data_IF_360866731339
#
_entry.id   IF_360866731339
#
_cell.length_a   1.000
_cell.length_b   1.000
_cell.length_c   1.000
_cell.angle_alpha   90.00
_cell.angle_beta   90.00
_cell.angle_gamma   90.00
#
_symmetry.space_group_name_H-M   'P 1'
#
loop_
_entity.id
_entity.type
_entity.pdbx_description
1 polymer ?
#
# COMPACT_ATOMS: atom_id res chain seq x y z
N UNK A 1 -39.07 -2.17 7.29
CA UNK A 1 -39.51 -3.39 7.68
C UNK A 1 -39.33 -4.39 6.49
N UNK A 2 -37.92 -5.55 6.17
CA UNK A 2 -38.39 -6.20 5.20
C UNK A 2 -39.44 -7.00 4.40
N UNK A 3 -40.18 -6.18 3.11
CA UNK A 3 -41.41 -6.50 2.79
C UNK A 3 -40.91 -7.25 1.34
N UNK A 4 -40.51 -8.53 1.05
CA UNK A 4 -40.94 -9.18 0.15
C UNK A 4 -41.66 -9.38 -0.86
N UNK A 5 -41.73 -9.28 -2.50
CA UNK A 5 -43.06 -9.28 -3.08
C UNK A 5 -42.61 -10.73 -3.85
N UNK A 6 -43.88 -11.13 -4.29
CA UNK A 6 -43.91 -12.25 -5.48
C UNK A 6 -44.69 -12.55 -6.70
N UNK A 7 -44.36 -12.27 -8.10
CA UNK A 7 -45.32 -11.93 -9.00
C UNK A 7 -44.90 -12.82 -10.34
N UNK A 8 -45.72 -13.85 -10.19
CA UNK A 8 -45.55 -14.84 -11.59
C UNK A 8 -47.18 -15.40 -11.93
N UNK A 9 -47.65 -15.48 -12.86
CA UNK A 9 -48.76 -15.57 -13.80
C UNK A 9 -49.68 -14.77 -12.78
N UNK A 10 -50.42 -15.48 -12.03
CA UNK A 10 -51.69 -14.78 -11.82
C UNK A 10 -51.34 -14.88 -10.00
N UNK A 11 -50.44 -15.19 -9.53
CA UNK A 11 -49.60 -15.06 -8.18
C UNK A 11 -49.39 -13.50 -8.20
N UNK A 12 -50.22 -12.42 -7.09
CA UNK A 12 -49.89 -11.20 -6.56
C UNK A 12 -49.22 -11.51 -4.99
N UNK A 13 -48.29 -11.41 -4.23
CA UNK A 13 -48.04 -12.07 -2.76
C UNK A 13 -47.33 -11.25 -2.49
N UNK A 14 -47.70 -10.56 -1.50
CA UNK A 14 -46.08 -9.99 -0.52
C UNK A 14 -46.24 -10.46 0.91
N UNK A 15 -45.15 -11.04 1.68
CA UNK A 15 -44.60 -11.42 2.88
C UNK A 15 -43.46 -10.19 3.65
N UNK A 16 -43.79 -9.99 4.39
CA UNK A 16 -42.99 -9.03 6.02
C UNK A 16 -42.90 -9.55 6.91
N UNK A 17 -41.68 -9.52 7.50
CA UNK A 17 -40.91 -9.61 8.35
C UNK A 17 -40.00 -8.68 9.75
N UNK A 18 -40.73 -8.29 10.80
CA UNK A 18 -40.53 -7.35 11.11
C UNK A 18 -39.89 -8.37 12.51
N UNK A 19 -38.58 -8.16 13.35
CA UNK A 19 -38.21 -8.39 14.17
C UNK A 19 -37.78 -7.94 15.40
N UNK A 20 -37.92 -8.04 16.80
CA UNK A 20 -38.20 -7.78 17.75
C UNK A 20 -37.37 -8.29 19.20
N UNK A 21 -36.31 -7.96 19.58
CA UNK A 21 -36.03 -9.01 20.74
C UNK A 21 -35.62 -10.69 20.65
N UNK A 22 -36.63 -11.15 21.19
CA UNK A 22 -36.77 -12.55 21.55
C UNK A 22 -38.06 -12.83 20.39
N UNK A 23 -39.04 -12.20 19.54
CA UNK A 23 -39.68 -12.34 19.17
C UNK A 23 -39.34 -12.08 17.32
N UNK A 24 -40.34 -12.46 15.95
CA UNK A 24 -40.79 -11.94 15.06
C UNK A 24 -41.75 -11.90 14.82
N UNK A 25 -42.64 -10.99 13.66
CA UNK A 25 -44.02 -11.00 13.23
C UNK A 25 -43.80 -10.91 12.29
N UNK A 26 -44.29 -12.02 11.37
CA UNK A 26 -44.31 -12.70 9.70
C UNK A 26 -45.73 -11.64 9.41
N UNK A 27 -46.04 -11.13 8.37
CA UNK A 27 -46.98 -10.67 7.84
C UNK A 27 -47.12 -10.90 6.46
N UNK A 28 -48.51 -11.35 5.97
CA UNK A 28 -48.57 -12.01 4.40
C UNK A 28 -49.82 -11.89 3.74
N UNK A 29 -49.78 -11.84 2.35
CA UNK A 29 -51.19 -11.39 1.69
C UNK A 29 -51.27 -11.04 0.20
N UNK A 30 -51.84 -11.21 -0.25
CA UNK A 30 -52.36 -10.40 -1.74
C UNK A 30 -51.49 -9.06 -1.85
N UNK A 31 -51.05 -8.96 -2.46
CA UNK A 31 -50.72 -7.07 -2.80
C UNK A 31 -52.13 -6.60 -2.29
N UNK A 32 -52.18 -5.56 -2.27
CA UNK A 32 -53.46 -4.48 -2.27
C UNK A 32 -54.14 -5.02 -0.87
N UNK A 33 -53.35 -5.83 -0.06
CA UNK A 33 -54.80 -6.35 1.48
C UNK A 33 -53.68 -6.44 2.53
N UNK A 34 -55.02 -6.27 3.39
CA UNK A 34 -54.41 -6.13 4.86
C UNK A 34 -53.63 -7.10 5.53
N UNK A 35 -53.63 -8.40 4.34
CA UNK A 35 -53.01 -9.68 5.44
C UNK A 35 -53.12 -10.33 6.19
N UNK A 36 -52.59 -11.34 6.67
CA UNK A 36 -52.58 -12.14 8.06
C UNK A 36 -51.25 -11.65 8.73
N UNK A 37 -50.91 -11.92 10.09
CA UNK A 37 -49.50 -12.11 10.56
C UNK A 37 -49.57 -12.90 11.38
N UNK A 38 -48.91 -13.26 11.82
CA UNK A 38 -48.46 -14.18 13.23
C UNK A 38 -47.00 -14.00 13.73
N UNK A 39 -46.72 -13.71 14.80
CA UNK A 39 -45.79 -13.46 15.69
C UNK A 39 -45.37 -14.54 16.21
N UNK A 40 -44.43 -14.80 16.25
CA UNK A 40 -43.09 -16.42 16.73
C UNK A 40 -42.36 -15.73 18.03
N UNK A 41 -42.34 -15.97 19.03
CA UNK A 41 -41.70 -15.77 20.87
C UNK A 41 -40.82 -17.01 20.93
N UNK A 42 -39.12 -16.85 20.78
CA UNK A 42 -38.44 -17.64 21.41
C UNK A 42 -37.76 -17.77 22.57
N UNK A 43 -37.15 -18.52 22.97
CA UNK A 43 -36.17 -18.78 24.51
C UNK A 43 -35.07 -17.30 24.35
N UNK A 44 -34.42 -17.26 23.28
CA UNK A 44 -33.33 -16.21 22.96
C UNK A 44 -32.92 -15.36 22.02
N UNK A 45 -32.65 -14.31 22.05
CA UNK A 45 -32.50 -13.49 20.59
C UNK A 45 -31.76 -14.22 19.47
N UNK A 46 -30.51 -15.35 20.03
CA UNK A 46 -29.87 -15.72 19.16
C UNK A 46 -31.05 -16.97 18.00
N UNK A 47 -31.94 -17.23 19.26
CA UNK A 47 -33.05 -18.52 18.66
C UNK A 47 -34.11 -18.28 17.50
N UNK A 48 -34.23 -16.61 18.04
CA UNK A 48 -34.99 -16.00 17.33
C UNK A 48 -34.38 -15.40 15.49
N UNK A 49 -33.17 -14.91 15.84
CA UNK A 49 -32.79 -14.83 14.53
C UNK A 49 -32.13 -15.81 13.46
N UNK A 50 -31.96 -16.49 14.48
CA UNK A 50 -31.69 -17.99 13.72
C UNK A 50 -32.68 -18.92 12.50
N UNK A 51 -34.32 -18.78 13.12
CA UNK A 51 -35.24 -18.99 12.69
C UNK A 51 -35.69 -17.40 11.60
N UNK A 52 -35.80 -16.70 11.77
CA UNK A 52 -35.68 -15.75 11.04
C UNK A 52 -35.02 -15.34 9.82
N UNK A 53 -33.41 -15.47 9.76
CA UNK A 53 -32.60 -16.30 8.57
C UNK A 53 -33.26 -17.28 8.05
N UNK A 54 -33.70 -18.29 8.57
CA UNK A 54 -33.79 -19.82 8.07
C UNK A 54 -35.37 -19.03 7.02
N UNK A 55 -36.37 -18.56 7.55
CA UNK A 55 -37.91 -17.84 6.80
C UNK A 55 -37.30 -17.02 5.51
N UNK A 56 -36.26 -16.41 5.61
CA UNK A 56 -36.15 -15.04 4.97
C UNK A 56 -35.22 -16.17 3.57
N UNK A 57 -34.64 -17.01 3.55
CA UNK A 57 -33.63 -18.21 2.93
C UNK A 57 -34.80 -18.66 2.14
N UNK A 58 -35.91 -18.98 3.20
CA UNK A 58 -36.98 -20.12 2.14
C UNK A 58 -37.64 -18.78 1.11
N UNK A 59 -38.13 -17.91 1.73
CA UNK A 59 -39.09 -16.59 0.35
C UNK A 59 -37.35 -16.83 -0.53
N UNK A 60 -36.82 -16.62 -0.47
CA UNK A 60 -35.75 -15.65 -1.49
C UNK A 60 -36.06 -17.05 -2.20
N UNK A 61 -35.69 -18.33 -1.92
CA UNK A 61 -35.45 -19.51 -2.86
C UNK A 61 -37.07 -19.80 -3.53
N UNK A 62 -38.35 -19.49 -3.10
CA UNK A 62 -38.80 -19.24 -3.69
C UNK A 62 -39.81 -18.19 -4.67
N UNK A 63 -38.74 -17.17 -4.83
CA UNK A 63 -38.89 -16.11 -5.81
C UNK A 63 -39.14 -15.01 -5.16
N UNK A 64 -39.33 -14.84 -3.63
CA UNK A 64 -39.73 -13.60 -3.45
C UNK A 64 -38.58 -12.23 -3.27
N UNK A 65 -38.92 -11.63 -3.76
CA UNK A 65 -37.62 -10.58 -3.80
C UNK A 65 -37.80 -9.19 -2.80
N UNK A 66 -36.90 -8.63 -2.73
CA UNK A 66 -36.91 -7.64 -1.50
C UNK A 66 -37.91 -6.27 -2.55
N UNK A 67 -38.49 -5.73 -2.11
CA UNK A 67 -39.09 -4.35 -2.09
C UNK A 67 -38.79 -3.73 -1.47
N UNK A 68 -37.70 -2.51 -1.63
CA UNK A 68 -37.53 -1.53 -1.08
C UNK A 68 -38.58 -0.63 -0.72
N UNK A 69 -38.28 0.34 0.35
CA UNK A 69 -39.65 1.84 -0.18
C UNK A 69 -38.88 2.52 -0.69
N UNK A 70 -39.59 2.91 -1.59
CA UNK A 70 -39.28 4.09 -2.82
C UNK A 70 -40.36 5.05 -2.48
N UNK A 71 -39.41 6.09 -2.67
CA UNK A 71 -39.60 7.74 -3.37
C UNK A 71 -37.57 8.01 -2.73
N UNK A 72 -37.06 8.57 -3.97
CA UNK A 72 -36.99 8.01 -5.45
C UNK A 72 -35.86 9.35 -6.02
N UNK A 73 -35.06 8.78 -6.70
CA UNK A 73 -33.70 9.86 -7.83
C UNK A 73 -32.31 9.63 -7.10
N UNK A 74 -32.00 9.18 -8.38
CA UNK A 74 -30.37 9.13 -8.72
C UNK A 74 -29.23 8.41 -7.91
N UNK A 75 -28.56 7.47 -8.40
CA UNK A 75 -27.16 7.10 -8.93
C UNK A 75 -27.02 5.69 -7.63
N UNK A 76 -26.81 4.81 -7.88
CA UNK A 76 -26.83 3.53 -6.71
C UNK A 76 -25.26 3.78 -6.06
N UNK A 77 -25.19 4.24 -4.64
CA UNK A 77 -24.02 3.26 -3.86
C UNK A 77 -24.51 1.59 -3.11
N UNK A 78 -23.55 1.12 -3.52
CA UNK A 78 -23.34 -0.18 -2.53
C UNK A 78 -23.42 0.03 -1.00
N UNK A 79 -24.85 -0.18 -0.55
CA UNK A 79 -24.71 0.15 0.99
C UNK A 79 -24.51 -1.18 1.54
N UNK A 80 -23.28 -1.59 1.66
CA UNK A 80 -23.07 -2.34 2.65
C UNK A 80 -23.40 -1.86 3.59
N UNK A 81 -23.85 -2.69 5.30
CA UNK A 81 -23.94 -1.61 6.26
C UNK A 81 -22.56 -0.57 6.64
N UNK A 82 -23.09 0.26 6.88
CA UNK A 82 -22.00 1.73 6.87
C UNK A 82 -21.60 1.19 8.64
N UNK A 83 -20.75 0.71 8.44
CA UNK A 83 -20.07 0.76 9.88
C UNK A 83 -19.54 1.98 10.62
N UNK A 84 -20.30 2.96 10.95
CA UNK A 84 -20.77 3.85 11.84
C UNK A 84 -19.95 4.18 12.75
N UNK A 85 -18.05 3.74 12.69
CA UNK A 85 -17.34 3.60 13.96
C UNK A 85 -17.63 4.83 14.59
N UNK A 86 -17.81 4.67 16.09
CA UNK A 86 -17.84 6.04 16.62
C UNK A 86 -16.92 6.72 17.17
N UNK A 87 -17.12 7.98 17.10
CA UNK A 87 -15.58 9.07 16.84
C UNK A 87 -15.55 10.06 17.71
N UNK A 88 -14.64 10.80 18.14
CA UNK A 88 -14.53 12.23 19.11
C UNK A 88 -13.56 12.85 18.34
N UNK A 89 -13.64 13.94 17.32
CA UNK A 89 -12.62 14.53 16.63
C UNK A 89 -11.44 15.32 17.44
N UNK A 90 -11.83 15.50 18.94
CA UNK A 90 -10.69 15.84 19.26
C UNK A 90 -9.76 14.90 19.75
N UNK A 91 -10.53 14.21 20.39
CA UNK A 91 -9.24 12.37 20.75
C UNK A 91 -8.63 12.02 19.35
N UNK A 92 -9.28 11.86 18.51
CA UNK A 92 -8.25 11.36 17.14
C UNK A 92 -7.48 12.56 16.76
N UNK A 93 -7.58 13.78 16.47
CA UNK A 93 -6.63 14.82 16.17
C UNK A 93 -5.52 15.03 17.23
N UNK A 94 -5.70 14.35 18.40
CA UNK A 94 -4.45 14.36 19.51
C UNK A 94 -3.35 13.21 18.90
N UNK A 95 -4.01 12.20 18.19
CA UNK A 95 -3.16 11.06 17.28
C UNK A 95 -3.39 11.30 16.19
N UNK A 96 -4.21 12.26 15.43
CA UNK A 96 -3.28 12.69 13.84
C UNK A 96 -1.78 13.27 13.90
N UNK A 97 -1.98 14.25 15.12
CA UNK A 97 -0.59 15.21 15.52
C UNK A 97 0.64 14.37 15.74
N UNK A 98 0.28 13.23 16.54
CA UNK A 98 1.57 12.59 17.05
C UNK A 98 1.03 11.31 17.12
N UNK A 99 0.95 10.04 15.91
CA UNK A 99 0.86 8.99 16.01
C UNK A 99 1.61 7.76 16.96
N UNK A 100 2.55 8.39 17.18
CA UNK A 100 3.24 7.70 18.14
C UNK A 100 3.03 7.82 19.85
N UNK A 101 2.01 8.52 20.04
CA UNK A 101 1.66 9.01 21.69
C UNK A 101 0.65 7.92 21.94
N UNK A 102 1.29 7.30 22.39
CA UNK A 102 0.26 6.08 23.59
C UNK A 102 -0.77 6.44 24.45
N UNK A 103 -0.39 7.52 25.21
CA UNK A 103 -1.26 8.13 25.80
C UNK A 103 -2.87 8.80 25.26
N UNK A 104 -2.72 9.49 23.98
CA UNK A 104 -3.52 9.76 23.30
C UNK A 104 -4.44 8.66 22.54
N UNK A 105 -4.19 7.57 22.45
CA UNK A 105 -4.54 6.02 22.10
C UNK A 105 -5.32 5.52 23.16
N UNK A 106 -4.85 5.74 24.47
CA UNK A 106 -5.14 5.10 25.61
C UNK A 106 -6.21 6.10 26.37
N UNK A 107 -6.45 7.14 26.43
CA UNK A 107 -7.55 8.18 26.46
C UNK A 107 -8.77 7.91 25.32
N UNK A 108 -8.62 7.71 24.18
CA UNK A 108 -9.22 7.29 23.25
C UNK A 108 -10.67 6.38 22.96
N UNK A 109 -9.25 5.07 23.59
CA UNK A 109 -9.56 3.41 23.69
C UNK A 109 -10.41 3.23 24.99
N UNK A 110 -9.87 4.22 25.76
CA UNK A 110 -11.24 3.98 27.34
C UNK A 110 -12.46 4.80 26.46
N UNK A 111 -12.49 6.02 25.98
CA UNK A 111 -13.55 6.76 25.34
C UNK A 111 -14.74 5.69 24.61
N UNK A 112 -13.86 5.41 23.54
CA UNK A 112 -14.27 4.28 22.86
C UNK A 112 -15.17 2.57 23.55
N UNK A 113 -14.67 2.13 24.61
CA UNK A 113 -14.97 1.31 25.34
C UNK A 113 -16.31 1.39 25.92
N UNK A 114 -16.20 2.91 26.36
CA UNK A 114 -17.36 3.81 27.38
C UNK A 114 -18.74 3.37 25.71
N UNK A 115 -18.06 3.40 24.70
CA UNK A 115 -19.28 3.58 23.63
C UNK A 115 -19.82 2.07 23.17
N UNK A 116 -19.26 1.35 23.34
CA UNK A 116 -19.32 -0.94 23.24
C UNK A 116 -18.56 -0.55 22.27
N UNK A 117 -17.17 0.10 21.75
CA UNK A 117 -16.68 0.01 20.62
C UNK A 117 -15.71 -1.09 20.84
N UNK A 118 -15.01 -2.10 19.73
CA UNK A 118 -14.55 -3.13 19.98
C UNK A 118 -13.14 -2.61 19.93
N UNK A 119 -12.49 -1.74 19.38
CA UNK A 119 -11.20 -0.95 18.95
C UNK A 119 -10.78 -0.43 20.63
N UNK A 120 -11.41 0.06 21.29
CA UNK A 120 -11.78 0.19 23.28
C UNK A 120 -10.87 -0.54 23.53
N UNK A 121 -11.26 -2.12 24.05
CA UNK A 121 -10.80 -2.84 24.74
C UNK A 121 -9.25 -3.97 24.15
N UNK A 122 -9.75 -3.54 22.74
CA UNK A 122 -7.96 -3.95 21.81
C UNK A 122 -6.88 -3.09 21.88
N UNK A 123 -7.02 -1.45 21.70
CA UNK A 123 -6.00 -0.85 22.70
C UNK A 123 -5.64 -1.55 24.10
N UNK A 124 -6.62 -1.37 24.80
CA UNK A 124 -6.02 -2.04 26.36
C UNK A 124 -5.32 -2.90 26.48
N UNK A 125 -6.08 -3.73 25.62
CA UNK A 125 -4.96 -5.39 25.18
C UNK A 125 -3.63 -4.94 24.65
N UNK A 126 -3.30 -4.41 23.19
CA UNK A 126 -2.54 -4.01 22.88
C UNK A 126 -0.63 -3.59 23.28
N UNK A 127 -1.48 -2.23 24.59
CA UNK A 127 -0.61 -1.33 25.60
C UNK A 127 -0.36 -2.22 26.79
N UNK A 128 -1.12 -3.39 27.35
CA UNK A 128 -1.09 -4.04 28.27
C UNK A 128 0.39 -5.19 27.49
N UNK A 129 0.30 -5.83 26.25
CA UNK A 129 1.29 -6.72 25.82
C UNK A 129 2.75 -6.11 25.47
N UNK A 130 2.47 -5.16 25.53
CA UNK A 130 3.78 -3.84 24.97
C UNK A 130 4.59 -3.90 26.29
N UNK A 131 3.74 -3.89 27.85
CA UNK A 131 5.07 -4.06 29.06
C UNK A 131 5.07 -5.39 29.88
N UNK A 132 4.26 -6.12 29.02
CA UNK A 132 4.68 -7.67 29.24
C UNK A 132 5.49 -8.82 28.87
N UNK A 133 5.86 -9.59 29.39
CA UNK A 133 7.39 -10.62 28.94
C UNK A 133 6.74 -11.94 29.57
N UNK A 134 7.46 -13.15 28.64
CA UNK A 134 7.40 -14.61 28.87
C UNK A 134 5.41 -14.98 28.65
N UNK A 135 5.11 -15.59 29.70
CA UNK A 135 4.29 -16.35 29.56
C UNK A 135 2.71 -15.18 29.09
N UNK A 136 3.01 -14.32 30.18
CA UNK A 136 1.70 -12.97 30.19
C UNK A 136 2.13 -12.73 28.63
N UNK A 137 3.07 -12.07 28.15
CA UNK A 137 2.59 -11.25 26.62
C UNK A 137 2.04 -12.60 25.81
N UNK A 138 2.60 -13.79 26.18
CA UNK A 138 2.02 -14.74 24.84
C UNK A 138 0.75 -15.33 25.14
N UNK A 139 0.05 -14.66 26.50
CA UNK A 139 -1.44 -14.86 26.91
C UNK A 139 -2.19 -14.16 26.46
N UNK A 140 -1.28 -12.61 26.41
CA UNK A 140 -2.29 -11.29 25.78
C UNK A 140 -2.06 -11.33 24.14
N UNK A 141 -1.54 -11.81 23.51
CA UNK A 141 -1.21 -12.00 21.90
C UNK A 141 -2.10 -12.92 21.91
N UNK A 142 -2.48 -14.01 22.51
CA UNK A 142 -3.64 -15.21 21.66
C UNK A 142 -5.60 -14.58 22.11
N UNK A 143 -5.47 -13.42 23.30
CA UNK A 143 -6.49 -12.64 23.45
C UNK A 143 -6.50 -11.35 22.05
N UNK A 144 -5.62 -10.36 21.96
CA UNK A 144 -5.55 -9.68 21.02
C UNK A 144 -6.20 -11.07 19.80
N UNK A 145 -5.50 -11.73 19.47
CA UNK A 145 -6.34 -12.94 18.02
C UNK A 145 -7.41 -13.11 18.22
N UNK A 146 -7.47 -13.88 19.55
CA UNK A 146 -8.83 -14.01 19.30
C UNK A 146 -10.02 -12.82 19.68
N UNK A 147 -9.73 -11.63 20.31
CA UNK A 147 -10.55 -10.26 20.25
C UNK A 147 -10.61 -10.10 18.85
N UNK A 148 -9.63 -9.50 18.17
CA UNK A 148 -9.72 -8.96 16.05
C UNK A 148 -10.71 -10.79 15.55
N UNK A 149 -10.31 -11.61 15.61
CA UNK A 149 -11.39 -12.89 15.04
C UNK A 149 -12.83 -12.28 15.68
N UNK A 150 -12.97 -12.32 16.79
CA UNK A 150 -14.58 -12.02 17.45
C UNK A 150 -15.17 -10.93 16.84
N UNK A 151 -14.57 -10.09 16.89
CA UNK A 151 -14.99 -8.60 16.23
C UNK A 151 -15.01 -8.62 14.78
N UNK A 152 -14.35 -9.24 14.25
CA UNK A 152 -14.21 -9.10 12.82
C UNK A 152 -15.13 -8.34 11.56
N UNK A 153 -16.16 -8.40 12.21
CA UNK A 153 -17.32 -7.79 11.39
C UNK A 153 -17.36 -6.33 11.71
N UNK A 154 -16.92 -6.01 13.01
CA UNK A 154 -17.28 -4.42 13.33
C UNK A 154 -15.67 -3.47 13.23
N UNK A 155 -14.41 -4.48 13.08
CA UNK A 155 -13.09 -4.17 13.12
C UNK A 155 -12.97 -3.86 11.66
N UNK A 156 -13.73 -4.50 10.47
CA UNK A 156 -12.99 -4.60 9.27
C UNK A 156 -14.20 -4.36 8.45
N UNK A 157 -15.33 -4.34 8.73
CA UNK A 157 -16.69 -4.42 7.72
C UNK A 157 -16.74 -5.01 6.56
N UNK A 158 -16.99 -4.60 5.83
CA UNK A 158 -16.16 -4.94 4.09
C UNK A 158 -15.12 -5.29 3.47
N UNK A 159 -13.99 -5.06 4.59
CA UNK A 159 -12.85 -5.69 4.48
C UNK A 159 -12.60 -7.22 4.52
N UNK A 160 -13.61 -7.47 6.02
CA UNK A 160 -13.36 -8.92 6.13
C UNK A 160 -13.25 -10.04 5.51
N UNK A 161 -13.62 -10.24 3.70
CA UNK A 161 -13.65 -11.05 3.05
C UNK A 161 -12.00 -10.94 2.76
N UNK A 162 -11.56 -9.44 1.99
CA UNK A 162 -10.38 -9.66 1.76
C UNK A 162 -8.96 -9.97 2.75
N UNK A 163 -9.28 -10.04 3.85
CA UNK A 163 -8.53 -9.62 4.96
C UNK A 163 -8.42 -11.44 5.45
N UNK A 164 -9.24 -12.38 5.17
CA UNK A 164 -9.84 -13.64 5.38
C UNK A 164 -9.00 -14.60 4.30
N UNK A 165 -8.69 -13.49 2.95
CA UNK A 165 -8.18 -14.56 1.89
C UNK A 165 -6.66 -14.12 1.62
N UNK A 166 -6.33 -13.19 2.72
CA UNK A 166 -4.83 -13.27 2.72
C UNK A 166 -4.14 -12.09 1.62
N UNK A 167 -5.39 -11.93 1.08
CA UNK A 167 -5.22 -10.11 -0.03
C UNK A 167 -5.09 -9.02 0.65
N UNK A 168 -5.80 -8.54 2.22
CA UNK A 168 -5.75 -7.63 2.62
C UNK A 168 -4.67 -8.16 4.29
N UNK A 169 -3.61 -7.79 4.05
CA UNK A 169 -2.49 -8.13 5.37
C UNK A 169 -2.81 -6.84 6.36
N UNK A 170 -2.97 -6.58 7.31
CA UNK A 170 -3.24 -5.55 7.95
C UNK A 170 -1.89 -5.95 9.59
N UNK A 171 -1.46 -4.88 10.09
CA UNK A 171 -0.99 -4.57 11.52
C UNK A 171 -1.58 -3.90 12.09
N UNK A 172 -1.78 -4.55 13.11
CA UNK A 172 -3.08 -3.44 14.18
C UNK A 172 -1.79 -2.62 15.24
N UNK A 173 -2.10 -1.51 15.65
CA UNK A 173 -1.34 -0.45 16.53
C UNK A 173 -2.81 0.14 17.52
N UNK A 174 -2.56 -0.58 19.17
CA UNK A 174 -3.75 0.15 19.49
C UNK A 174 -4.59 0.59 19.38
N UNK A 175 -5.39 -0.60 18.54
CA UNK A 175 -6.87 -0.74 18.40
C UNK A 175 -7.15 -0.32 16.63
N UNK A 176 -5.91 0.24 16.14
CA UNK A 176 -6.34 0.44 14.69
C UNK A 176 -5.12 0.15 14.13
N UNK A 177 -5.43 -0.09 12.69
CA UNK A 177 -4.76 -0.05 11.29
C UNK A 177 -3.72 0.73 11.32
N UNK A 178 -2.08 0.11 11.57
CA UNK A 178 -1.09 1.26 11.07
C UNK A 178 -1.00 0.93 10.19
N UNK A 179 -0.42 0.02 9.55
CA UNK A 179 0.22 -0.88 8.21
C UNK A 179 -0.98 -1.56 7.44
N UNK A 180 -1.07 -1.78 6.33
CA UNK A 180 -1.75 -2.01 5.31
C UNK A 180 -0.84 -2.70 3.80
N UNK A 181 -1.01 -3.78 3.93
CA UNK A 181 -0.85 -4.44 1.95
C UNK A 181 -1.88 -5.05 1.23
N UNK A 182 -2.46 -4.31 0.24
CA UNK A 182 -3.52 -4.81 -0.44
C UNK A 182 -2.80 -5.50 -1.88
N UNK A 183 -3.74 -6.08 -2.31
CA UNK A 183 -3.30 -7.21 -3.91
C UNK A 183 -4.25 -8.40 -4.04
N UNK A 184 -4.05 -8.74 -5.07
CA UNK A 184 -4.51 -9.95 -5.57
C UNK A 184 -3.80 -11.03 -4.77
N UNK A 185 -4.02 -12.40 -4.50
CA UNK A 185 -2.94 -13.12 -4.03
C UNK A 185 -3.05 -14.19 -5.07
N UNK A 186 -4.02 -14.39 -6.22
CA UNK A 186 -3.92 -15.86 -7.58
C UNK A 186 -4.75 -15.05 -8.79
N UNK A 187 -4.42 -15.61 -9.28
CA UNK A 187 -5.71 -15.22 -10.43
C UNK A 187 -7.18 -15.84 -10.73
N UNK A 188 -7.67 -16.69 -9.18
CA UNK A 188 -8.89 -17.02 -9.22
C UNK A 188 -9.53 -15.62 -7.99
N UNK A 189 -8.56 -14.59 -7.75
CA UNK A 189 -8.77 -13.59 -6.77
C UNK A 189 -10.03 -12.54 -7.28
N UNK A 190 -11.16 -12.66 -6.58
CA UNK A 190 -12.67 -11.14 -6.98
C UNK A 190 -12.05 -10.29 -6.22
N UNK A 191 -10.85 -9.52 -6.46
CA UNK A 191 -10.45 -9.15 -5.63
C UNK A 191 -10.27 -7.61 -6.29
N UNK A 192 -11.67 -6.63 -6.13
CA UNK A 192 -11.32 -5.29 -6.58
C UNK A 192 -10.49 -4.44 -5.82
N UNK A 193 -9.16 -4.02 -6.63
CA UNK A 193 -8.27 -3.47 -5.87
C UNK A 193 -8.68 -2.11 -5.33
N UNK A 194 -8.97 -1.12 -6.29
CA UNK A 194 -9.35 -0.01 -6.05
C UNK A 194 -10.16 0.30 -5.24
N UNK A 195 -11.35 -0.02 -5.02
CA UNK A 195 -12.71 -0.06 -4.61
C UNK A 195 -12.33 -0.86 -3.09
N UNK A 196 -11.66 -2.05 -2.49
CA UNK A 196 -11.25 -2.15 -1.68
C UNK A 196 -10.19 -1.33 -1.05
N UNK A 197 -9.55 -0.79 -1.74
CA UNK A 197 -8.44 0.23 -1.08
C UNK A 197 -9.49 1.78 -0.73
N UNK A 198 -10.63 2.16 -1.74
CA UNK A 198 -11.62 3.25 -1.08
C UNK A 198 -12.12 2.94 0.24
N UNK A 199 -12.38 1.44 0.16
CA UNK A 199 -12.92 1.07 1.31
C UNK A 199 -12.47 0.79 2.93
N UNK A 200 -10.96 0.72 2.81
CA UNK A 200 -9.99 0.45 3.63
C UNK A 200 -9.78 2.00 4.50
N UNK A 201 -9.24 3.14 3.28
CA UNK A 201 -8.56 4.57 3.89
C UNK A 201 -10.32 5.42 4.04
N UNK A 202 -11.53 4.82 3.64
CA UNK A 202 -12.62 5.42 4.94
C UNK A 202 -13.20 4.60 5.81
N UNK A 203 -12.46 3.28 6.11
CA UNK A 203 -12.54 2.70 7.43
C UNK A 203 -12.38 3.31 8.87
N UNK A 204 -13.32 3.02 9.88
CA UNK A 204 -12.64 3.78 11.18
C UNK A 204 -11.33 3.25 11.79
N UNK A 205 -11.16 1.98 11.63
CA UNK A 205 -10.31 1.02 11.86
C UNK A 205 -8.87 1.58 11.16
N UNK A 206 -9.16 2.32 10.26
CA UNK A 206 -8.01 2.65 9.28
C UNK A 206 -7.29 4.44 9.37
N UNK A 207 -8.12 5.07 10.32
CA UNK A 207 -7.74 6.06 10.43
C UNK A 207 -6.73 7.13 10.88
N UNK A 208 -6.23 5.88 11.19
CA UNK A 208 -4.74 6.30 11.65
C UNK A 208 -3.32 5.67 10.96
N UNK A 209 -4.18 5.10 9.76
CA UNK A 209 -2.71 4.23 8.75
C UNK A 209 -1.76 5.28 8.82
N UNK A 210 -0.53 4.83 8.65
CA UNK A 210 1.16 5.22 8.72
C UNK A 210 1.53 4.28 7.41
N UNK A 211 1.48 3.42 6.89
CA UNK A 211 2.18 2.75 5.48
C UNK A 211 0.65 1.79 4.96
N UNK A 212 1.42 2.49 3.75
CA UNK A 212 0.26 1.51 2.86
C UNK A 212 1.49 0.62 1.83
N UNK A 213 1.12 -0.55 1.38
CA UNK A 213 2.14 -1.32 0.64
C UNK A 213 0.77 -1.63 -0.89
N UNK A 214 0.74 -1.66 -1.61
CA UNK A 214 -0.55 -2.44 -3.10
C UNK A 214 0.66 -3.04 -3.82
N UNK A 215 0.21 -4.65 -3.94
CA UNK A 215 1.10 -5.49 -4.38
C UNK A 215 0.14 -5.90 -5.79
N UNK A 216 -0.14 -6.61 -6.46
CA UNK A 216 -1.16 -7.10 -7.91
C UNK A 216 -2.43 -6.22 -7.90
N UNK A 217 -2.39 -5.54 -8.68
CA UNK A 217 -3.89 -5.33 -8.75
C UNK A 217 -4.49 -5.89 -10.08
N UNK A 218 -3.70 -6.11 -11.18
CA UNK A 218 -4.36 -7.56 -11.94
C UNK A 218 -3.40 -8.41 -11.59
N UNK A 219 -3.88 -9.81 -12.39
CA UNK A 219 -3.11 -11.01 -12.62
C UNK A 219 -3.78 -11.37 -14.02
N UNK A 220 -4.51 -11.03 -14.98
CA UNK A 220 -4.91 -11.72 -15.89
C UNK A 220 -4.35 -10.75 -17.02
N UNK A 221 -3.48 -10.08 -16.67
CA UNK A 221 -2.62 -9.75 -18.21
C UNK A 221 -1.84 -8.50 -17.37
N UNK A 222 -1.30 -7.52 -18.53
CA UNK A 222 -0.98 -6.23 -17.71
C UNK A 222 -1.02 -5.58 -16.87
N UNK A 223 -0.70 -5.35 -15.45
CA UNK A 223 -1.21 -4.57 -14.22
C UNK A 223 -0.97 -3.18 -14.17
N UNK A 224 -1.74 -2.48 -13.45
CA UNK A 224 -1.95 -1.22 -13.70
C UNK A 224 -2.39 -0.55 -12.88
N UNK A 225 -1.13 0.60 -11.90
CA UNK A 225 -1.39 1.28 -10.70
C UNK A 225 -2.43 2.38 -10.85
N UNK A 226 -2.81 3.15 -12.10
CA UNK A 226 -3.65 4.31 -12.26
C UNK A 226 -4.75 3.86 -11.21
N UNK A 227 -5.63 2.78 -11.54
CA UNK A 227 -7.14 3.33 -10.59
C UNK A 227 -6.81 3.05 -8.86
N UNK A 228 -5.31 2.57 -8.32
CA UNK A 228 -4.79 2.88 -6.78
C UNK A 228 -4.28 4.07 -6.85
N UNK A 229 -3.57 4.72 -7.94
CA UNK A 229 -3.78 6.12 -7.40
C UNK A 229 -5.38 7.03 -7.90
N UNK A 230 -6.29 7.03 -8.68
CA UNK A 230 -7.35 7.36 -8.39
C UNK A 230 -7.81 7.10 -6.96
N UNK A 231 -7.84 6.35 -6.40
CA UNK A 231 -8.26 6.27 -5.35
C UNK A 231 -8.06 6.52 -3.77
N UNK A 232 -6.83 6.57 -4.35
CA UNK A 232 -5.81 7.48 -2.85
C UNK A 232 -6.16 8.58 -3.14
N UNK A 233 -6.15 9.46 -4.57
CA UNK A 233 -6.89 11.21 -5.00
C UNK A 233 -8.16 11.18 -4.37
N UNK A 234 -9.36 10.04 -4.83
CA UNK A 234 -10.43 10.58 -4.47
C UNK A 234 -10.98 10.47 -2.82
N UNK A 235 -10.10 9.61 -1.69
CA UNK A 235 -10.24 10.13 -1.02
C UNK A 235 -9.73 10.50 0.04
N UNK A 236 -8.57 11.55 -0.59
CA UNK A 236 -8.10 12.48 0.17
C UNK A 236 -6.64 12.26 0.85
N UNK A 237 -6.27 10.96 0.20
CA UNK A 237 -5.24 10.33 1.28
C UNK A 237 -5.34 9.90 2.45
N UNK A 238 -4.68 10.02 3.10
CA UNK A 238 -4.46 9.97 5.02
C UNK A 238 -3.73 10.82 5.39
N UNK A 239 -3.57 12.07 6.23
CA UNK A 239 -2.76 12.79 7.07
C UNK A 239 -1.80 12.01 7.15
N UNK A 240 -1.93 10.76 8.24
CA UNK A 240 -0.90 10.18 8.93
C UNK A 240 -0.19 9.51 8.31
N UNK A 241 -0.17 8.74 7.07
CA UNK A 241 0.45 8.04 5.75
C UNK A 241 1.40 8.87 5.98
N UNK A 242 2.68 8.00 5.82
CA UNK A 242 4.19 7.80 5.77
C UNK A 242 5.17 7.81 4.73
N UNK A 243 4.47 5.86 4.88
CA UNK A 243 5.19 5.30 3.55
C UNK A 243 3.82 4.66 2.72
N UNK A 244 4.23 4.96 1.49
CA UNK A 244 3.71 4.28 0.04
C UNK A 244 4.54 3.55 -0.97
N UNK A 245 4.19 2.42 -0.64
CA UNK A 245 4.78 1.34 -2.13
C UNK A 245 4.16 0.81 -2.87
N UNK A 246 4.19 1.30 -4.06
CA UNK A 246 3.31 0.76 -5.15
C UNK A 246 3.98 -0.53 -6.34
N UNK A 247 3.63 -1.35 -6.11
CA UNK A 247 4.42 -2.33 -7.21
C UNK A 247 5.35 -3.85 -5.94
N UNK A 248 4.63 -4.11 -5.21
CA UNK A 248 5.03 -5.07 -4.35
C UNK A 248 4.84 -6.53 -4.51
N UNK A 249 5.04 -7.00 -5.93
CA UNK A 249 4.92 -7.87 -6.32
C UNK A 249 6.72 -8.97 -6.59
N UNK A 250 6.45 -10.29 -7.21
CA UNK A 250 7.50 -11.22 -6.69
C UNK A 250 7.54 -11.71 -8.27
N UNK A 251 8.64 -11.23 -8.40
CA UNK A 251 9.66 -11.94 -10.10
C UNK A 251 10.01 -13.55 -9.58
N UNK A 252 9.46 -14.07 -10.71
CA UNK A 252 9.03 -14.08 -11.86
C UNK A 252 7.79 -15.19 -11.38
N UNK A 253 7.00 -15.26 -10.69
CA UNK A 253 5.82 -15.60 -9.92
C UNK A 253 5.11 -15.02 -10.37
N UNK A 254 4.87 -13.69 -10.09
CA UNK A 254 3.66 -13.28 -9.79
C UNK A 254 3.46 -11.96 -11.51
N UNK A 255 4.76 -11.38 -12.31
CA UNK A 255 4.80 -10.72 -12.92
C UNK A 255 6.24 -9.96 -13.50
N UNK A 256 6.61 -10.08 -14.56
CA UNK A 256 7.65 -9.08 -15.06
C UNK A 256 7.34 -7.74 -14.44
N UNK A 257 8.69 -6.98 -14.23
CA UNK A 257 8.99 -5.39 -13.96
C UNK A 257 8.52 -4.58 -15.44
N UNK A 258 8.78 -5.10 -16.68
CA UNK A 258 7.87 -4.62 -17.88
C UNK A 258 6.83 -4.35 -17.89
N UNK A 259 5.82 -5.40 -17.42
CA UNK A 259 4.17 -5.45 -17.57
C UNK A 259 3.74 -4.64 -16.48
N UNK A 260 4.30 -4.29 -15.30
CA UNK A 260 3.39 -3.64 -14.13
C UNK A 260 4.02 -1.83 -14.55
N UNK A 261 2.55 -1.45 -15.38
CA UNK A 261 2.86 0.24 -15.01
C UNK A 261 2.65 1.33 -13.92
N UNK A 262 3.69 2.04 -13.74
CA UNK A 262 3.17 2.90 -12.91
C UNK A 262 2.07 4.10 -13.63
N UNK A 263 2.18 4.50 -14.11
CA UNK A 263 1.56 5.53 -15.08
C UNK A 263 1.86 6.88 -13.96
N UNK A 264 0.33 7.50 -14.25
CA UNK A 264 0.86 9.35 -13.27
C UNK A 264 0.34 9.05 -11.98
N UNK A 265 1.94 9.53 -11.28
CA UNK A 265 1.05 9.67 -9.45
C UNK A 265 1.33 11.64 -9.05
N UNK A 266 1.26 11.94 -10.46
CA UNK A 266 1.08 13.58 -9.78
C UNK A 266 -0.07 13.92 -8.52
N UNK A 267 -1.15 13.40 -8.95
CA UNK A 267 -2.74 13.38 -7.90
C UNK A 267 -1.86 13.11 -6.29
N UNK A 268 -0.87 12.15 -6.47
CA UNK A 268 -0.77 11.94 -4.41
C UNK A 268 0.19 12.68 -4.04
N UNK A 269 0.87 13.65 -4.53
CA UNK A 269 1.57 15.02 -3.97
C UNK A 269 0.46 15.76 -2.89
N UNK A 270 -0.56 16.36 -3.84
CA UNK A 270 -1.39 16.69 -3.35
C UNK A 270 -2.52 16.36 -1.66
N UNK A 271 -2.02 15.27 -1.71
CA UNK A 271 -3.00 14.66 -1.02
C UNK A 271 -2.02 13.59 0.24
N UNK A 272 -1.18 13.41 -0.23
CA UNK A 272 -0.08 13.11 0.83
C UNK A 272 1.25 13.73 1.04
N UNK A 273 1.20 15.07 1.32
CA UNK A 273 2.33 15.79 1.65
C UNK A 273 2.85 15.37 2.21
N UNK A 274 3.02 14.83 3.85
CA UNK A 274 3.55 14.25 5.15
C UNK A 274 4.14 12.93 4.54
N UNK A 275 4.19 12.26 3.58
CA UNK A 275 5.22 10.89 3.42
C UNK A 275 6.37 11.87 3.56
N UNK A 276 7.10 10.56 4.04
CA UNK A 276 8.66 10.27 4.54
C UNK A 276 9.36 9.14 3.37
N UNK A 277 8.22 8.08 2.92
CA UNK A 277 9.19 6.64 2.27
C UNK A 277 8.24 7.10 1.25
N UNK A 278 8.10 6.98 -0.07
CA UNK A 278 7.66 6.44 -1.13
C UNK A 278 8.79 5.43 -1.91
N UNK A 279 8.37 4.50 -2.81
CA UNK A 279 8.94 3.34 -3.09
C UNK A 279 7.96 3.09 -4.60
N UNK A 280 8.64 3.17 -5.83
CA UNK A 280 7.50 2.79 -7.05
C UNK A 280 8.29 2.14 -7.65
N UNK A 281 7.74 0.70 -7.96
CA UNK A 281 8.12 -0.54 -8.80
C UNK A 281 7.18 -0.82 -9.80
N UNK A 282 7.54 -0.52 -11.03
CA UNK A 282 7.59 -0.84 -12.50
C UNK A 282 7.51 -0.18 -13.47
N UNK A 283 6.77 -0.09 -14.48
CA UNK A 283 7.42 0.79 -16.08
C UNK A 283 6.27 1.62 -15.92
N UNK A 284 6.84 2.74 -17.12
CA UNK A 284 6.20 3.97 -17.72
C UNK A 284 5.46 4.60 -16.99
N UNK A 285 6.52 5.36 -15.30
CA UNK A 285 6.20 5.91 -14.59
C UNK A 285 5.95 7.40 -14.73
N UNK A 286 5.03 8.52 -14.88
CA UNK A 286 4.70 9.86 -14.95
C UNK A 286 4.58 10.36 -13.85
N UNK A 287 5.96 10.86 -13.17
CA UNK A 287 6.21 11.67 -12.00
C UNK A 287 5.47 13.08 -12.60
N UNK A 288 5.37 14.20 -13.26
CA UNK A 288 5.16 14.88 -13.21
C UNK A 288 6.27 16.01 -12.29
N UNK A 289 5.67 17.17 -11.69
CA UNK A 289 6.56 17.59 -10.97
C UNK A 289 6.47 17.09 -9.73
N UNK A 290 7.62 16.56 -8.87
CA UNK A 290 7.28 15.87 -7.56
C UNK A 290 7.42 17.18 -6.83
N UNK A 291 6.73 17.22 -5.91
CA UNK A 291 6.53 18.10 -4.80
C UNK A 291 6.19 17.89 -3.13
N UNK A 292 7.35 16.90 -2.85
CA UNK A 292 7.34 15.68 -1.35
C UNK A 292 8.34 16.41 -0.29
N UNK A 293 7.88 17.56 0.50
CA UNK A 293 9.04 18.17 1.15
C UNK A 293 8.98 17.46 2.26
N UNK A 294 8.21 16.45 2.94
CA UNK A 294 8.63 15.80 3.79
C UNK A 294 9.41 14.51 3.45
N UNK A 295 9.73 14.12 2.54
CA UNK A 295 9.98 12.79 1.69
C UNK A 295 11.57 12.77 2.91
N UNK A 296 12.07 11.71 2.78
CA UNK A 296 13.28 11.01 3.66
C UNK A 296 14.05 10.15 2.46
N UNK A 297 12.88 9.00 2.15
CA UNK A 297 13.17 8.20 1.11
C UNK A 297 12.47 8.16 0.19
N UNK A 298 13.24 8.01 -1.44
CA UNK A 298 12.62 7.78 -2.78
C UNK A 298 13.37 6.42 -3.44
N UNK A 299 12.58 5.72 -3.85
CA UNK A 299 12.93 4.64 -4.36
C UNK A 299 12.53 4.74 -6.49
N UNK A 300 12.77 4.06 -7.24
CA UNK A 300 11.57 4.23 -8.52
C UNK A 300 12.80 2.76 -9.23
N UNK A 301 12.64 1.74 -8.87
CA UNK A 301 12.64 0.80 -9.81
C UNK A 301 12.16 0.30 -10.84
N UNK A 302 12.79 0.37 -12.08
CA UNK A 302 12.25 -0.04 -13.28
C UNK A 302 13.09 -0.64 -14.30
N UNK A 303 12.55 -1.05 -15.19
CA UNK A 303 13.10 -2.03 -16.23
C UNK A 303 14.05 -1.07 -17.15
N UNK A 304 12.84 0.07 -17.41
CA UNK A 304 13.32 1.28 -18.21
C UNK A 304 12.78 2.83 -17.74
N UNK A 305 14.06 3.44 -17.70
CA UNK A 305 13.19 5.20 -16.79
C UNK A 305 12.73 5.86 -18.08
N UNK A 306 12.15 6.13 -18.21
CA UNK A 306 11.53 7.42 -19.20
C UNK A 306 12.44 8.89 -19.04
N UNK A 307 12.58 9.63 -20.20
CA UNK A 307 13.25 11.19 -20.29
C UNK A 307 12.25 11.70 -19.29
N UNK A 308 11.39 11.88 -19.28
CA UNK A 308 10.48 12.43 -18.53
C UNK A 308 10.37 12.35 -17.11
N UNK A 309 10.25 11.55 -16.33
CA UNK A 309 10.28 10.56 -15.28
C UNK A 309 12.40 10.85 -14.63
N UNK A 310 12.98 10.70 -15.44
CA UNK A 310 14.68 11.61 -14.86
C UNK A 310 14.59 13.36 -14.81
N UNK A 311 14.32 13.80 -15.92
CA UNK A 311 14.13 15.06 -15.07
C UNK A 311 12.96 16.07 -14.26
N UNK A 312 11.74 15.36 -14.38
CA UNK A 312 10.94 15.41 -12.74
C UNK A 312 11.35 14.41 -11.72
N UNK A 313 12.92 13.51 -11.14
CA UNK A 313 13.30 13.32 -10.49
C UNK A 313 14.77 14.36 -10.30
N UNK A 314 15.26 14.44 -10.96
CA UNK A 314 16.23 15.84 -11.07
C UNK A 314 16.15 16.91 -10.98
N UNK A 315 14.74 17.49 -11.09
CA UNK A 315 14.25 19.08 -10.46
C UNK A 315 13.13 18.79 -9.42
N UNK A 316 13.24 17.79 -8.65
CA UNK A 316 11.99 17.65 -7.31
C UNK A 316 12.60 18.52 -6.32
N UNK A 317 11.30 18.37 -5.39
CA UNK A 317 11.84 19.51 -3.98
C UNK A 317 11.82 18.62 -2.73
N UNK A 318 13.16 18.51 -2.55
CA UNK A 318 13.57 17.28 -1.35
C UNK A 318 14.36 18.02 -0.13
N UNK A 319 14.22 19.04 0.47
CA UNK A 319 14.29 19.41 1.31
C UNK A 319 15.07 18.81 2.70
N UNK A 320 14.21 17.36 3.23
CA UNK A 320 14.71 16.49 3.76
C UNK A 320 15.01 15.23 3.13
N UNK A 321 15.25 14.83 2.32
CA UNK A 321 15.77 13.67 1.72
C UNK A 321 17.09 13.30 1.93
N UNK A 322 17.32 12.02 2.41
CA UNK A 322 18.09 11.16 3.40
C UNK A 322 18.59 9.97 2.18
N UNK A 323 18.21 8.94 1.50
CA UNK A 323 18.35 8.21 0.22
C UNK A 323 17.32 8.53 -0.88
N UNK A 324 18.19 8.46 -2.23
CA UNK A 324 18.03 8.73 -3.07
C UNK A 324 18.44 7.33 -3.90
N UNK A 325 17.24 6.53 -4.46
CA UNK A 325 17.18 5.33 -5.15
C UNK A 325 16.79 5.57 -6.66
N UNK A 326 17.49 4.98 -7.80
CA UNK A 326 17.31 5.41 -9.16
C UNK A 326 17.89 4.23 -10.28
N UNK A 327 16.43 3.48 -10.62
CA UNK A 327 16.89 2.36 -11.47
C UNK A 327 16.77 3.08 -12.78
N UNK A 328 17.72 3.26 -13.89
CA UNK A 328 17.56 3.91 -15.13
C UNK A 328 17.12 2.88 -16.37
N UNK A 329 17.37 1.45 -15.77
CA UNK A 329 17.19 0.14 -17.30
C UNK A 329 17.90 0.34 -18.40
N UNK A 330 16.88 0.00 -19.41
CA UNK A 330 17.79 -0.38 -21.14
C UNK A 330 16.62 0.09 -21.86
N UNK A 331 17.68 0.69 -22.96
CA UNK A 331 16.66 0.98 -24.15
C UNK A 331 16.09 0.19 -24.71
N UNK A 332 16.01 -0.96 -24.37
CA UNK A 332 14.72 -1.68 -24.98
C UNK A 332 13.49 -1.87 -24.51
N UNK A 333 13.72 -1.51 -23.02
CA UNK A 333 12.31 -1.19 -22.10
C UNK A 333 11.65 0.60 -22.07
N UNK A 334 12.47 1.29 -22.50
CA UNK A 334 12.07 2.68 -22.58
C UNK A 334 12.90 3.29 -21.79
N UNK A 335 14.30 2.98 -21.33
CA UNK A 335 15.09 3.84 -21.04
C UNK A 335 15.60 4.87 -21.46
N UNK A 336 15.27 5.97 -21.00
CA UNK A 336 16.08 7.24 -21.75
C UNK A 336 17.27 8.24 -21.12
N UNK A 337 18.11 8.99 -21.73
CA UNK A 337 18.55 9.86 -20.45
C UNK A 337 20.13 9.33 -20.38
N UNK A 338 20.33 10.44 -20.06
CA UNK A 338 22.38 10.29 -19.44
C UNK A 338 22.37 10.85 -18.25
N UNK A 339 23.78 11.33 -18.27
CA UNK A 339 24.62 11.73 -17.27
C UNK A 339 24.41 13.20 -17.13
N UNK A 340 24.00 14.31 -18.20
CA UNK A 340 23.59 15.13 -18.41
C UNK A 340 22.33 15.68 -18.28
N UNK A 341 21.10 14.75 -17.81
CA UNK A 341 20.03 14.96 -17.88
C UNK A 341 19.84 14.84 -15.71
N UNK A 342 20.43 14.17 -15.08
CA UNK A 342 21.05 13.94 -13.93
C UNK A 342 21.83 14.85 -13.22
N UNK A 343 22.52 16.12 -14.38
CA UNK A 343 23.37 16.68 -13.29
C UNK A 343 22.93 17.91 -12.25
N UNK A 344 21.85 18.08 -12.30
CA UNK A 344 21.37 18.44 -10.88
C UNK A 344 21.23 17.81 -9.84
N UNK A 345 21.88 16.40 -10.12
CA UNK A 345 21.25 15.79 -8.79
C UNK A 345 23.20 15.74 -8.71
N UNK A 346 24.17 15.45 -9.78
CA UNK A 346 25.68 15.72 -9.49
C UNK A 346 25.75 16.76 -8.68
N UNK A 347 25.10 17.95 -9.36
CA UNK A 347 25.41 19.39 -8.88
C UNK A 347 24.60 19.41 -6.76
N UNK A 348 23.87 17.97 -6.43
CA UNK A 348 23.27 18.10 -5.38
C UNK A 348 22.52 19.41 -5.20
N UNK A 349 22.14 19.81 -5.96
CA UNK A 349 20.72 20.93 -5.78
C UNK A 349 19.59 20.38 -5.49
N UNK A 350 19.37 20.88 -4.18
CA UNK A 350 17.88 20.26 -3.13
C UNK A 350 18.03 18.83 -2.29
N UNK A 351 18.99 18.57 -2.28
CA UNK A 351 19.54 16.89 -1.79
C UNK A 351 20.64 17.28 -0.34
N UNK A 352 20.35 18.28 -0.11
CA UNK A 352 21.40 18.68 1.03
C UNK A 352 21.71 17.88 2.28
N UNK A 353 20.48 17.06 2.04
CA UNK A 353 20.71 15.93 3.73
C UNK A 353 21.07 14.37 2.84
N UNK A 354 21.25 14.02 1.86
CA UNK A 354 21.04 12.90 1.22
C UNK A 354 22.34 12.12 1.18
N UNK A 355 23.24 11.09 1.64
CA UNK A 355 23.55 10.22 2.63
C UNK A 355 24.12 8.63 1.88
N UNK A 356 22.85 8.41 1.16
CA UNK A 356 22.76 7.48 0.04
C UNK A 356 22.11 7.64 -1.02
N UNK A 357 23.01 7.22 -2.08
CA UNK A 357 22.57 7.37 -3.19
C UNK A 357 22.61 6.42 -4.24
N UNK A 358 21.77 5.75 -4.47
CA UNK A 358 21.95 4.41 -6.03
C UNK A 358 21.72 4.99 -6.95
N UNK A 359 22.39 5.23 -7.81
CA UNK A 359 22.28 5.22 -9.54
C UNK A 359 22.72 4.02 -10.32
N UNK A 360 21.47 3.06 -10.00
CA UNK A 360 21.13 1.31 -10.32
C UNK A 360 20.78 1.25 -11.62
N UNK A 361 21.27 -0.32 -12.26
CA UNK A 361 20.45 -0.68 -13.16
C UNK A 361 20.59 0.44 -14.35
N UNK A 362 21.79 0.95 -14.70
CA UNK A 362 22.51 1.66 -15.58
C UNK A 362 23.07 1.06 -16.71
N UNK A 363 23.07 1.61 -17.90
CA UNK A 363 23.61 1.27 -19.17
C UNK A 363 24.72 2.30 -19.25
N UNK A 364 24.61 3.15 -18.38
CA UNK A 364 25.64 4.67 -18.95
C UNK A 364 26.48 4.81 -17.88
N UNK A 365 27.01 3.33 -16.90
CA UNK A 365 27.58 3.52 -15.25
C UNK A 365 29.15 3.75 -15.71
N UNK A 366 29.75 3.54 -17.28
CA UNK A 366 31.39 4.03 -17.10
C UNK A 366 31.10 5.39 -17.38
N UNK A 367 30.14 6.09 -17.93
CA UNK A 367 29.84 7.84 -18.11
C UNK A 367 29.68 8.24 -16.73
N UNK A 368 28.86 7.76 -15.96
CA UNK A 368 29.12 8.13 -14.34
C UNK A 368 30.22 7.81 -14.01
N UNK A 369 31.23 6.56 -13.77
CA UNK A 369 32.55 6.76 -13.10
C UNK A 369 33.00 7.83 -13.84
N UNK A 370 33.32 8.24 -15.24
CA UNK A 370 33.92 9.56 -15.15
C UNK A 370 33.09 10.76 -14.74
N UNK A 371 31.85 11.18 -14.29
CA UNK A 371 31.58 12.38 -13.94
C UNK A 371 31.22 12.02 -12.04
N UNK A 372 31.21 10.90 -11.65
CA UNK A 372 31.10 10.94 -10.24
C UNK A 372 32.39 12.02 -9.57
N UNK A 373 33.91 11.56 -10.05
CA UNK A 373 34.98 11.83 -9.19
C UNK A 373 34.63 13.56 -8.74
N UNK A 374 33.79 14.53 -9.54
CA UNK A 374 33.70 15.78 -9.68
C UNK A 374 32.22 16.19 -9.54
N UNK A 375 31.52 15.28 -9.43
CA UNK A 375 30.11 15.80 -8.22
C UNK A 375 30.26 15.89 -7.04
N UNK A 376 29.43 17.17 -6.82
CA UNK A 376 29.41 18.23 -5.66
C UNK A 376 28.36 17.51 -4.70
N UNK A 377 28.00 16.57 -5.03
CA UNK A 377 26.97 15.75 -3.94
C UNK A 377 28.23 14.51 -4.11
N UNK A 378 29.39 14.17 -4.06
CA UNK A 378 29.66 13.00 -3.39
C UNK A 378 30.18 13.20 -2.36
N UNK A 379 30.85 14.37 -1.92
CA UNK A 379 31.63 14.53 -0.90
C UNK A 379 30.83 14.52 0.57
N UNK A 380 29.41 14.62 0.53
CA UNK A 380 28.32 14.34 1.69
C UNK A 380 27.61 12.60 1.80
N UNK A 381 28.05 12.01 0.84
CA UNK A 381 27.49 10.32 0.40
C UNK A 381 28.34 9.77 1.73
N UNK A 382 27.34 8.71 2.38
CA UNK A 382 28.12 7.67 3.06
C UNK A 382 28.11 6.46 2.15
N UNK A 383 27.27 6.59 1.41
CA UNK A 383 26.66 5.19 0.48
C UNK A 383 26.60 5.60 -0.70
N UNK A 384 27.31 4.71 -1.77
CA UNK A 384 27.45 5.09 -2.99
C UNK A 384 26.53 3.81 -3.71
N UNK A 385 25.75 3.82 -4.99
CA UNK A 385 25.52 2.10 -5.34
C UNK A 385 24.96 2.11 -6.54
N UNK A 386 26.23 1.76 -7.36
CA UNK A 386 26.14 1.44 -9.16
C UNK A 386 26.03 0.12 -9.53
N UNK A 387 25.20 -0.41 -8.43
CA UNK A 387 25.10 -2.19 -8.67
C UNK A 387 24.00 -1.96 -10.35
N UNK A 388 24.46 -3.37 -10.33
CA UNK A 388 23.32 -4.03 -11.66
C UNK A 388 23.29 -2.77 -13.12
N UNK A 389 24.47 -2.43 -13.10
CA UNK A 389 25.17 -1.24 -14.26
C UNK A 389 25.59 -1.92 -15.42
N UNK A 390 26.19 -1.47 -16.51
CA UNK A 390 27.14 -1.56 -17.58
C UNK A 390 28.59 -1.30 -16.86
N UNK A 391 29.13 -0.98 -15.70
CA UNK A 391 30.55 -0.93 -14.81
C UNK A 391 31.19 -1.91 -15.51
N UNK A 392 32.44 -1.41 -16.76
CA UNK A 392 33.66 -2.19 -17.09
C UNK A 392 34.64 -2.38 -16.86
N UNK A 393 35.85 -2.81 -16.70
CA UNK A 393 36.94 -2.55 -16.30
C UNK A 393 37.91 -1.25 -17.00
N UNK A 394 36.99 -0.37 -17.99
CA UNK A 394 37.60 0.71 -18.25
C UNK A 394 37.01 1.86 -17.36
N UNK A 395 35.48 1.19 -16.70
CA UNK A 395 34.93 2.71 -16.25
C UNK A 395 35.78 2.27 -14.71
N UNK A 396 35.96 1.09 -14.34
CA UNK A 396 36.80 0.36 -12.87
C UNK A 396 38.02 1.42 -12.75
N UNK A 397 38.77 1.35 -14.21
CA UNK A 397 40.14 1.98 -13.94
C UNK A 397 39.63 3.84 -13.82
N UNK A 398 38.88 3.99 -14.29
CA UNK A 398 38.16 5.97 -14.16
C UNK A 398 38.24 5.69 -12.91
N UNK A 399 37.31 4.97 -12.08
CA UNK A 399 37.09 5.01 -10.80
C UNK A 399 38.43 5.32 -9.87
N UNK A 400 39.01 4.29 -10.29
CA UNK A 400 40.58 3.81 -9.49
C UNK A 400 41.60 5.01 -9.88
N UNK A 401 41.35 6.04 -10.90
CA UNK A 401 42.42 6.99 -11.53
C UNK A 401 41.99 7.99 -10.36
N UNK A 402 41.01 8.10 -10.05
CA UNK A 402 40.34 9.05 -9.12
C UNK A 402 39.68 9.16 -7.76
N UNK A 403 40.37 7.44 -7.25
CA UNK A 403 39.90 6.70 -6.02
C UNK A 403 40.08 7.59 -4.69
N UNK A 404 40.70 8.83 -5.09
CA UNK A 404 40.69 9.99 -3.98
C UNK A 404 39.32 10.48 -3.38
N UNK A 405 38.88 10.94 -4.90
CA UNK A 405 37.32 11.61 -4.54
C UNK A 405 36.29 10.05 -3.83
N UNK A 406 37.06 9.12 -3.53
CA UNK A 406 35.46 8.40 -2.90
C UNK A 406 36.24 7.89 -1.44
N UNK A 407 37.20 8.22 -1.16
CA UNK A 407 37.66 7.76 0.45
C UNK A 407 37.08 8.17 1.64
N UNK A 408 36.24 8.73 1.49
CA UNK A 408 35.37 9.01 2.91
C UNK A 408 33.64 7.97 2.58
N UNK A 409 33.79 7.72 1.62
CA UNK A 409 32.78 6.59 1.52
C UNK A 409 32.94 5.58 2.48
N UNK A 410 32.02 5.15 3.03
CA UNK A 410 31.51 3.61 4.13
C UNK A 410 30.94 2.88 3.02
N UNK A 411 30.46 2.60 2.16
CA UNK A 411 30.43 2.02 1.54
C UNK A 411 30.20 2.06 -0.75
N UNK A 412 30.63 1.47 -1.24
CA UNK A 412 30.65 1.42 -2.37
C UNK A 412 30.23 0.38 -2.87
N UNK A 413 28.65 0.15 -3.74
CA UNK A 413 28.56 -0.97 -4.44
C UNK A 413 28.13 -1.17 -5.90
N UNK A 414 29.14 -1.99 -6.30
CA UNK A 414 29.14 -2.24 -7.59
C UNK A 414 28.95 -3.50 -8.11
N UNK A 415 27.98 -4.19 -7.41
CA UNK A 415 27.92 -6.21 -7.46
C UNK A 415 26.71 -5.63 -8.78
N UNK A 416 27.22 -7.06 -9.68
CA UNK A 416 26.22 -6.95 -10.81
C UNK A 416 26.55 -6.24 -11.97
N UNK A 417 27.58 -6.09 -12.19
CA UNK A 417 27.94 -4.94 -13.20
C UNK A 417 29.00 -6.01 -14.69
N UNK A 418 29.73 -5.86 -15.13
CA UNK A 418 30.28 -6.25 -16.24
C UNK A 418 32.20 -6.54 -15.99
N UNK A 419 32.58 -6.45 -14.41
CA UNK A 419 33.68 -6.10 -14.36
C UNK A 419 34.08 -7.52 -14.68
N UNK A 420 35.54 -7.72 -14.67
CA UNK A 420 36.27 -8.73 -14.78
C UNK A 420 37.45 -8.81 -13.58
N UNK A 421 38.07 -10.02 -13.29
CA UNK A 421 38.87 -9.91 -11.96
C UNK A 421 39.78 -8.75 -11.64
N UNK A 422 39.93 -8.30 -13.20
CA UNK A 422 40.73 -7.34 -13.24
C UNK A 422 40.24 -5.52 -12.91
N UNK A 423 39.07 -5.80 -13.66
CA UNK A 423 38.19 -4.54 -12.52
C UNK A 423 37.89 -4.34 -11.45
N UNK A 424 37.42 -5.52 -11.00
CA UNK A 424 37.09 -5.99 -9.75
C UNK A 424 38.38 -5.69 -8.24
N UNK A 425 39.68 -5.73 -8.96
CA UNK A 425 41.31 -5.38 -8.23
C UNK A 425 41.16 -3.92 -8.08
N UNK A 426 40.63 -3.43 -9.54
CA UNK A 426 40.60 -1.78 -9.39
C UNK A 426 40.17 -1.09 -8.14
N UNK A 427 38.36 -1.50 -7.99
CA UNK A 427 37.38 -0.84 -7.25
C UNK A 427 37.67 -1.19 -5.82
N UNK A 428 38.04 -2.62 -5.69
CA UNK A 428 38.31 -2.83 -4.53
C UNK A 428 38.61 -1.95 -3.24
N UNK A 429 39.33 -0.77 -3.05
CA UNK A 429 40.53 -0.33 -1.98
C UNK A 429 39.66 1.68 -2.06
N UNK A 430 38.62 1.45 -3.23
CA UNK A 430 37.97 2.88 -3.35
C UNK A 430 37.11 3.27 -2.03
N UNK A 431 36.39 2.68 -1.33
CA UNK A 431 35.33 2.88 0.28
C UNK A 431 35.95 2.31 1.12
N UNK A 432 35.94 2.46 2.26
CA UNK A 432 35.76 1.44 2.84
C UNK A 432 35.23 0.11 3.31
N UNK A 433 34.20 -0.06 2.44
CA UNK A 433 33.79 -1.24 2.34
C UNK A 433 33.07 -1.33 0.78
N UNK A 434 33.40 -2.59 -0.23
CA UNK A 434 33.17 -2.22 -1.62
C UNK A 434 32.53 -3.40 -1.63
N UNK A 435 31.07 -3.51 -2.53
CA UNK A 435 30.89 -4.86 -2.66
C UNK A 435 30.69 -4.76 -4.34
N UNK A 436 31.54 -5.54 -4.84
CA UNK A 436 31.95 -6.30 -6.21
C UNK A 436 31.55 -7.41 -6.78
N UNK A 437 30.47 -8.28 -6.03
CA UNK A 437 30.13 -9.98 -6.28
C UNK A 437 29.47 -9.63 -7.62
N UNK A 438 28.99 -10.99 -7.88
CA UNK A 438 27.83 -11.04 -8.92
C UNK A 438 28.07 -10.77 -10.56
N UNK A 439 29.51 -10.39 -11.05
CA UNK A 439 29.58 -9.67 -12.12
C UNK A 439 28.82 -10.95 -12.84
N UNK A 440 28.25 -10.18 -13.95
CA UNK A 440 27.81 -11.00 -14.85
C UNK A 440 29.01 -10.61 -16.11
N UNK A 441 28.83 -11.90 -17.16
CA UNK A 441 29.69 -12.00 -18.02
C UNK A 441 28.96 -11.66 -19.74
N UNK A 442 29.65 -11.15 -20.27
CA UNK A 442 29.23 -10.54 -21.72
C UNK A 442 30.36 -9.88 -22.54
N UNK A 443 29.74 -10.43 -23.79
CA UNK A 443 29.98 -9.58 -25.36
C UNK A 443 30.54 -8.27 -25.18
N UNK A 444 31.40 -8.06 -25.65
CA UNK A 444 31.90 -6.38 -25.68
C UNK A 444 30.67 -5.18 -26.46
N UNK A 445 30.14 -6.24 -27.70
CA UNK A 445 29.24 -5.48 -28.36
C UNK A 445 27.75 -5.44 -27.58
N UNK A 446 27.59 -6.45 -26.59
CA UNK A 446 26.25 -5.98 -25.47
C UNK A 446 26.46 -5.83 -24.52
N UNK A 447 26.61 -4.86 -23.50
CA UNK A 447 26.29 -4.94 -22.28
C UNK A 447 24.57 -4.08 -21.86
N UNK A 448 23.64 -4.72 -20.87
CA UNK A 448 23.06 -4.37 -20.46
C UNK A 448 22.41 -4.58 -19.19
N UNK A 449 21.76 -3.63 -18.64
CA UNK A 449 21.67 -3.73 -16.99
C UNK A 449 20.53 -4.82 -16.54
N UNK A 450 20.88 -5.30 -15.11
CA UNK A 450 20.64 -6.15 -14.23
C UNK A 450 18.72 -6.88 -14.76
N UNK A 451 18.01 -5.76 -14.65
CA UNK A 451 16.79 -5.89 -14.71
C UNK A 451 16.18 -4.71 -15.74
N UNK A 452 15.60 -5.57 -16.90
CA UNK A 452 14.79 -4.65 -18.31
C UNK A 452 13.57 -5.40 -18.03
N UNK A 453 13.49 -6.49 -18.48
CA UNK A 453 11.96 -7.17 -18.31
C UNK A 453 11.37 -7.63 -16.71
#
# INVERSE_FOLDING_TARGET
MPRYEFKEGSSNKFWEITFEGKSFTTRWGRIDTDGQEKTQSFDSPEAAQKEYDKLVREKEKKGYELVGDGEGGEDGDDESPSVEGKSNPELEAAIQKDPANVDAYLVYGDWLQSQGDPRGELVALQHAVSKAEGTEASTLKRQITAHIKKHKALLLGGLAKAWSEEELKVEWHLGFIRDARLGKKDYDSELEVPETLVKLLAHPSAKFLQSLTIGMVDMEGENYYAGVVEAIVKTKGMPTLRSLFLGDFEYPDETEISWSYINDVTGLYKVLPNLRSLRLRGADADLGKIDLPELREFSMETGGLPLGAVKSIASANWPKLEKLEVWFGSENYGAEGGVEDIQPILDGKGLSNVKVLGLRNSEFTDELAKALPTAKILPQLEKLDLSMGCLSDTGAQTLADNAAAFKHLKHLDVTENTLTKAGEKLVAKLAATVAAGSQRDYDEEYRYAAVGE
#
